data_IF_425036916107
#
_entry.id   IF_425036916107
#
_cell.length_a   1.000
_cell.length_b   1.000
_cell.length_c   1.000
_cell.angle_alpha   90.00
_cell.angle_beta   90.00
_cell.angle_gamma   90.00
#
_symmetry.space_group_name_H-M   'P 1'
#
loop_
_entity.id
_entity.type
_entity.pdbx_description
1 polymer ?
#
# COMPACT_ATOMS: atom_id res chain seq x y z
N UNK A 1 -14.80 -1.04 -1.90
CA UNK A 1 -14.53 -0.49 -1.48
C UNK A 1 -15.48 0.65 -1.18
N UNK A 2 -15.59 0.78 -0.63
CA UNK A 2 -16.47 1.51 -0.61
C UNK A 2 -16.29 2.29 0.41
N UNK A 3 -16.84 2.72 0.75
CA UNK A 3 -16.44 3.23 0.97
C UNK A 3 -16.48 3.73 2.42
N UNK A 4 -16.74 4.24 2.57
CA UNK A 4 -17.15 4.74 3.71
C UNK A 4 -17.16 5.14 3.81
N UNK A 5 -17.52 4.86 4.10
CA UNK A 5 -18.12 5.82 4.56
C UNK A 5 -18.05 6.49 5.28
N UNK A 6 -17.87 6.65 5.51
CA UNK A 6 -18.20 7.15 6.40
C UNK A 6 -17.54 8.10 6.89
N UNK A 7 -17.24 8.08 6.48
CA UNK A 7 -17.09 9.19 7.59
C UNK A 7 -15.80 9.21 7.63
N UNK A 8 -15.12 8.06 7.29
CA UNK A 8 -13.44 8.24 7.61
C UNK A 8 -12.90 9.18 6.67
N UNK A 9 -13.15 9.98 6.30
CA UNK A 9 -13.16 10.28 4.82
C UNK A 9 -11.38 10.27 4.66
N UNK A 10 -10.95 10.66 5.73
CA UNK A 10 -9.37 10.84 5.69
C UNK A 10 -8.91 9.07 5.42
N UNK A 11 -9.44 8.29 5.41
CA UNK A 11 -8.60 7.02 4.94
C UNK A 11 -8.99 6.32 3.34
N UNK A 12 -7.86 6.33 2.65
CA UNK A 12 -7.49 6.14 1.21
C UNK A 12 -8.33 4.75 1.11
N UNK A 13 -8.09 3.59 2.04
CA UNK A 13 -8.40 2.52 1.74
C UNK A 13 -7.31 1.56 1.22
N UNK A 14 -7.90 0.14 1.20
CA UNK A 14 -6.37 -1.33 1.07
C UNK A 14 -6.44 -1.03 -0.26
N UNK A 15 -7.77 -0.96 -0.80
CA UNK A 15 -7.63 -0.93 -2.68
C UNK A 15 -6.75 0.47 -3.08
N UNK A 16 -6.99 1.11 -2.77
CA UNK A 16 -6.59 2.58 -3.30
C UNK A 16 -4.58 2.18 -2.76
N UNK A 17 -4.61 2.33 -1.62
CA UNK A 17 -3.35 1.50 -0.59
C UNK A 17 -2.52 0.70 -1.88
N UNK A 18 -3.12 -0.14 -2.08
CA UNK A 18 -2.77 -1.58 -3.19
C UNK A 18 -2.19 -0.85 -4.37
N UNK A 19 -3.05 -0.08 -5.22
CA UNK A 19 -2.92 0.35 -6.30
C UNK A 19 -2.03 1.18 -6.30
N UNK A 20 -1.99 2.07 -5.30
CA UNK A 20 -0.64 2.94 -5.34
C UNK A 20 0.80 2.28 -5.31
N UNK A 21 0.69 1.57 -4.75
CA UNK A 21 2.24 0.53 -4.58
C UNK A 21 2.38 -0.15 -5.60
N UNK A 22 1.50 -0.55 -6.68
CA UNK A 22 1.58 -1.51 -7.72
C UNK A 22 2.06 -0.30 -8.60
N UNK A 23 1.05 0.32 -8.86
CA UNK A 23 1.45 1.95 -9.76
C UNK A 23 2.66 2.15 -9.91
N UNK A 24 2.94 2.38 -8.45
CA UNK A 24 4.47 3.22 -8.26
C UNK A 24 5.59 2.20 -8.91
N UNK A 25 5.43 0.66 -8.22
CA UNK A 25 6.29 -0.47 -8.42
C UNK A 25 6.51 -0.93 -10.15
N UNK A 26 5.49 -0.28 -10.52
CA UNK A 26 5.13 -0.88 -12.53
C UNK A 26 4.79 -2.40 -12.74
N UNK A 27 4.24 -2.51 -11.47
CA UNK A 27 3.80 -3.88 -11.28
C UNK A 27 2.23 -4.22 -11.67
N UNK A 28 2.02 -5.07 -12.35
CA UNK A 28 0.16 -5.36 -12.43
C UNK A 28 -0.32 -6.15 -11.65
N UNK A 29 -1.72 -6.16 -10.94
CA UNK A 29 -1.51 -7.40 -10.15
C UNK A 29 -2.02 -8.20 -10.41
N UNK A 30 -1.71 -8.80 -11.73
CA UNK A 30 -1.85 -10.03 -12.29
C UNK A 30 -0.17 -10.81 -11.62
N UNK A 31 0.71 -9.88 -11.61
CA UNK A 31 1.93 -10.19 -12.06
C UNK A 31 2.51 -10.07 -10.38
N UNK A 32 1.79 -9.44 -9.59
CA UNK A 32 1.75 -9.86 -8.41
C UNK A 32 1.45 -10.60 -7.78
N UNK A 33 2.25 -11.44 -5.98
CA UNK A 33 2.18 -12.01 -5.28
C UNK A 33 2.50 -12.06 -4.26
N UNK A 34 1.76 -12.82 -2.88
CA UNK A 34 2.41 -12.87 -1.96
C UNK A 34 1.77 -11.64 -1.01
N UNK A 35 1.16 -10.85 -2.04
CA UNK A 35 0.70 -9.46 -1.55
C UNK A 35 -0.21 -9.27 0.19
N UNK A 36 0.64 -8.53 1.04
CA UNK A 36 0.18 -8.23 2.50
C UNK A 36 0.13 -6.50 2.80
N UNK A 37 -1.66 -6.52 3.20
CA UNK A 37 -1.66 -5.21 3.47
C UNK A 37 -1.89 -5.08 4.55
N UNK A 38 -0.93 -4.07 5.80
CA UNK A 38 -1.85 -3.66 6.55
C UNK A 38 -1.99 -2.34 7.29
N UNK A 39 -3.11 -1.64 8.07
CA UNK A 39 -2.96 -0.56 8.19
C UNK A 39 -2.78 -0.40 9.95
N UNK A 40 -1.62 1.13 9.80
CA UNK A 40 -0.73 0.74 11.03
C UNK A 40 -0.90 2.33 11.65
N UNK A 41 -0.05 2.47 13.05
CA UNK A 41 -0.33 3.77 13.16
C UNK A 41 1.27 3.56 13.85
N UNK A 42 1.89 5.01 13.06
CA UNK A 42 3.09 5.43 13.02
C UNK A 42 2.97 6.43 13.95
N UNK A 43 3.12 6.53 15.18
CA UNK A 43 3.04 7.54 16.11
C UNK A 43 2.30 8.87 15.79
N UNK A 44 1.19 8.32 15.85
CA UNK A 44 -0.17 8.97 15.21
C UNK A 44 -0.49 9.41 14.00
N UNK A 45 0.18 8.80 13.21
CA UNK A 45 0.18 8.72 11.93
C UNK A 45 -0.11 7.35 11.38
N UNK A 46 -1.75 7.62 10.32
CA UNK A 46 -2.00 6.42 10.15
C UNK A 46 -1.49 5.69 8.83
N UNK A 47 -0.93 4.54 9.00
CA UNK A 47 -0.04 4.47 7.31
C UNK A 47 -0.77 3.02 6.88
N UNK A 48 -0.44 2.64 5.64
CA UNK A 48 -0.68 1.29 4.90
C UNK A 48 0.65 0.64 4.48
N UNK A 49 1.08 -0.25 5.22
CA UNK A 49 2.13 -1.25 4.59
C UNK A 49 1.47 -2.00 3.50
N UNK A 50 2.07 -2.05 2.47
CA UNK A 50 1.92 -3.04 1.64
C UNK A 50 3.53 -3.51 1.23
N UNK A 51 3.26 -4.68 1.10
CA UNK A 51 4.30 -5.63 0.64
C UNK A 51 3.53 -6.75 -0.46
N UNK A 52 4.32 -7.23 -1.29
CA UNK A 52 4.32 -7.96 -2.42
C UNK A 52 5.52 -8.49 -3.21
N UNK A 53 5.42 -9.11 -4.11
CA UNK A 53 6.77 -9.74 -4.95
C UNK A 53 6.05 -9.51 -6.13
N UNK A 54 7.09 -9.87 -7.04
CA UNK A 54 6.78 -9.71 -8.46
C UNK A 54 8.10 -9.73 -9.03
N UNK A 55 8.35 -10.99 -10.19
CA UNK A 55 9.19 -11.37 -11.10
C UNK A 55 10.55 -11.37 -10.30
N UNK A 56 10.98 -12.29 -9.23
CA UNK A 56 11.81 -12.42 -8.14
C UNK A 56 12.22 -11.11 -7.32
N UNK A 57 11.57 -10.18 -7.50
CA UNK A 57 11.80 -9.32 -6.34
C UNK A 57 10.55 -9.05 -5.06
N UNK A 58 10.90 -8.27 -4.04
CA UNK A 58 10.18 -8.33 -3.02
C UNK A 58 10.22 -6.56 -2.56
N UNK A 59 8.76 -6.33 -2.70
CA UNK A 59 8.64 -4.77 -3.05
C UNK A 59 7.76 -4.75 -1.49
N UNK A 60 8.51 -3.02 -0.61
CA UNK A 60 7.92 -2.84 0.31
C UNK A 60 7.07 -1.39 0.24
N UNK A 61 6.17 -0.94 0.77
CA UNK A 61 5.58 0.26 0.65
C UNK A 61 4.94 0.71 2.16
N UNK A 62 5.13 2.27 2.31
CA UNK A 62 4.63 2.69 3.35
C UNK A 62 3.57 3.73 2.85
N UNK A 63 2.50 4.05 3.12
CA UNK A 63 1.95 4.90 2.65
C UNK A 63 0.48 5.58 3.59
N UNK A 64 1.19 7.14 3.56
CA UNK A 64 -0.28 7.72 4.33
C UNK A 64 -1.44 7.69 3.74
N UNK A 65 -1.99 7.23 5.22
CA UNK A 65 -3.45 6.58 4.95
C UNK A 65 -4.53 7.27 4.99
N UNK A 66 -4.10 8.97 5.02
CA UNK A 66 -4.95 10.26 5.11
C UNK A 66 -4.95 10.28 3.57
N UNK A 67 -3.84 10.93 2.87
CA UNK A 67 -3.58 11.40 1.55
C UNK A 67 -3.26 10.18 0.62
N UNK A 68 -2.33 9.23 0.56
CA UNK A 68 -2.09 8.58 -0.67
C UNK A 68 -0.35 8.81 -0.50
N UNK A 69 -0.27 9.53 0.28
CA UNK A 69 1.15 10.07 -0.21
C UNK A 69 2.30 8.50 0.13
N UNK A 70 3.31 8.16 -0.80
CA UNK A 70 4.53 7.20 -0.35
C UNK A 70 5.20 7.33 0.68
N UNK A 71 5.46 7.28 1.61
CA UNK A 71 6.38 7.81 2.88
C UNK A 71 7.76 6.70 2.70
N UNK A 72 7.72 5.92 2.17
CA UNK A 72 9.24 4.85 2.28
C UNK A 72 8.57 3.82 1.16
N UNK A 73 9.71 3.43 0.48
CA UNK A 73 9.30 2.40 -0.44
C UNK A 73 10.56 1.51 -0.48
N UNK A 74 10.96 0.23 -0.77
CA UNK A 74 12.09 -0.56 -1.07
C UNK A 74 11.78 -1.84 -1.83
N UNK A 75 12.63 -1.87 -2.46
CA UNK A 75 12.45 -2.70 -3.14
C UNK A 75 14.08 -3.57 -3.60
N UNK A 76 13.76 -5.29 -3.25
CA UNK A 76 14.81 -6.44 -2.71
C UNK A 76 14.81 -7.65 -3.55
N UNK A 77 15.81 -7.67 -3.67
CA UNK A 77 15.91 -9.55 -4.46
C UNK A 77 15.30 -10.27 -3.45
N UNK A 78 14.43 -10.86 -4.09
CA UNK A 78 13.97 -12.02 -3.41
C UNK A 78 14.43 -13.28 -3.20
#
# INVERSE_FOLDING_TARGET
>A
QKPDPSGTAQDIGYAKAKSIALNHAGVSENEAYDMEIELDDEDGTLVYEVEFKSSGMEYSYEINAATGAILKHEAEID
#
